data_IF_205342600711
#
_entry.id   IF_205342600711
#
_cell.length_a   1.000
_cell.length_b   1.000
_cell.length_c   1.000
_cell.angle_alpha   90.00
_cell.angle_beta   90.00
_cell.angle_gamma   90.00
#
_symmetry.space_group_name_H-M   'P 1'
#
loop_
_entity.id
_entity.type
_entity.pdbx_description
1 polymer ?
#
# COMPACT_ATOMS: atom_id res chain seq x y z
N UNK A 1 -7.05 23.15 -17.82
CA UNK A 1 -7.13 24.56 -16.93
C UNK A 1 -9.01 24.51 -16.64
N UNK A 2 -9.05 23.93 -15.85
CA UNK A 2 -8.36 23.31 -14.22
C UNK A 2 -8.83 22.11 -13.81
N UNK A 3 -7.68 21.10 -13.79
CA UNK A 3 -7.23 19.93 -13.06
C UNK A 3 -6.79 20.51 -11.91
N UNK A 4 -7.03 19.88 -11.26
CA UNK A 4 -6.64 19.70 -9.35
C UNK A 4 -7.18 20.67 -8.87
N UNK A 5 -8.50 19.88 -8.15
CA UNK A 5 -9.02 19.43 -7.05
C UNK A 5 -9.60 18.05 -6.90
N UNK A 6 -8.51 17.15 -6.93
CA UNK A 6 -8.01 15.93 -6.30
C UNK A 6 -6.96 15.81 -5.48
N UNK A 7 -7.22 16.75 -4.35
CA UNK A 7 -6.07 17.20 -2.99
C UNK A 7 -6.79 15.86 -1.85
N UNK A 8 -6.16 14.88 -1.88
CA UNK A 8 -6.01 13.79 -0.87
C UNK A 8 -6.53 14.42 0.59
N UNK A 9 -7.53 14.13 1.03
CA UNK A 9 -7.56 14.20 2.47
C UNK A 9 -7.62 12.72 2.70
N UNK A 10 -5.67 12.98 3.44
CA UNK A 10 -5.22 11.57 4.56
C UNK A 10 -5.62 11.94 5.53
N UNK A 11 -6.46 11.37 6.09
CA UNK A 11 -6.85 10.79 7.88
C UNK A 11 -5.70 10.26 8.19
N UNK A 12 -5.15 10.22 9.43
CA UNK A 12 -4.23 8.96 10.20
C UNK A 12 -4.69 8.04 10.58
N UNK A 13 -4.68 6.97 9.53
CA UNK A 13 -4.98 5.57 9.80
C UNK A 13 -4.50 4.81 8.24
N UNK A 14 -3.00 3.97 8.05
CA UNK A 14 -2.41 3.32 7.49
C UNK A 14 -3.59 2.23 6.28
N UNK A 15 -4.57 2.80 6.60
CA UNK A 15 -5.41 1.76 5.70
C UNK A 15 -6.90 2.34 5.11
N UNK A 16 -7.35 4.05 5.08
CA UNK A 16 -8.26 4.69 4.99
C UNK A 16 -8.76 5.17 4.04
N UNK A 17 -9.16 4.05 2.91
CA UNK A 17 -10.16 4.89 2.03
C UNK A 17 -11.39 5.22 2.29
N UNK A 18 -12.00 5.97 3.17
CA UNK A 18 -13.07 6.52 3.18
C UNK A 18 -13.96 6.07 2.14
N UNK A 19 -15.01 5.57 2.12
CA UNK A 19 -15.95 5.51 0.99
C UNK A 19 -16.78 6.40 1.35
N UNK A 20 -16.48 7.75 0.21
CA UNK A 20 -17.29 8.66 0.56
C UNK A 20 -18.68 8.91 -0.42
N UNK A 21 -19.88 8.03 0.49
CA UNK A 21 -21.06 7.99 -0.16
C UNK A 21 -21.67 9.31 -0.99
N UNK A 22 -21.22 10.60 -0.51
CA UNK A 22 -21.82 12.05 -1.25
C UNK A 22 -21.34 12.88 -0.37
N UNK A 23 -22.31 14.54 -1.06
CA UNK A 23 -22.35 15.14 -0.28
C UNK A 23 -23.86 15.71 0.15
N UNK A 24 -24.09 16.51 1.03
CA UNK A 24 -25.69 16.53 1.46
C UNK A 24 -25.98 18.31 0.19
N UNK A 25 -27.32 18.15 0.59
CA UNK A 25 -27.50 19.72 -0.13
C UNK A 25 -27.31 20.56 1.16
N UNK A 26 -27.59 21.59 0.74
CA UNK A 26 -27.31 22.94 1.97
C UNK A 26 -28.19 22.60 3.39
N UNK A 27 -27.76 22.34 4.25
CA UNK A 27 -28.36 22.25 5.59
C UNK A 27 -28.14 23.56 6.53
N UNK A 28 -29.38 23.95 7.41
CA UNK A 28 -28.76 25.20 7.92
C UNK A 28 -28.87 24.17 9.37
N UNK A 29 -27.66 24.88 10.17
CA UNK A 29 -27.30 24.29 11.33
C UNK A 29 -27.12 25.60 12.13
N UNK A 30 -28.20 25.55 13.24
CA UNK A 30 -28.11 26.57 14.50
C UNK A 30 -27.38 26.06 15.67
N UNK A 31 -26.85 26.69 16.46
CA UNK A 31 -25.52 26.56 17.22
C UNK A 31 -25.59 27.39 18.43
N UNK A 32 -25.80 27.77 19.64
CA UNK A 32 -25.54 29.28 20.49
C UNK A 32 -25.82 30.51 19.80
N UNK A 33 -26.98 30.40 19.25
CA UNK A 33 -27.46 31.27 18.66
C UNK A 33 -26.97 31.89 17.75
N UNK A 34 -26.38 31.05 17.00
CA UNK A 34 -25.93 31.37 15.81
C UNK A 34 -26.55 30.50 14.73
N UNK A 35 -26.73 31.36 13.19
CA UNK A 35 -26.93 30.33 11.99
C UNK A 35 -26.13 29.90 10.65
N UNK A 36 -25.84 29.13 10.53
CA UNK A 36 -24.91 28.96 9.36
C UNK A 36 -25.46 27.72 8.59
N UNK A 37 -25.02 27.62 7.21
CA UNK A 37 -25.36 26.75 6.14
C UNK A 37 -24.35 26.06 5.25
N UNK A 38 -24.30 24.51 5.53
CA UNK A 38 -23.05 24.01 5.38
C UNK A 38 -23.50 22.57 4.82
N UNK A 39 -22.74 22.40 3.64
CA UNK A 39 -22.80 20.87 2.81
C UNK A 39 -21.82 19.95 3.54
N UNK A 40 -22.14 18.87 4.43
CA UNK A 40 -21.50 17.94 4.77
C UNK A 40 -21.51 16.20 3.88
N UNK A 41 -19.93 16.22 4.40
CA UNK A 41 -19.52 15.13 3.26
C UNK A 41 -20.35 13.51 3.98
N UNK A 42 -20.87 12.90 3.17
CA UNK A 42 -21.21 11.50 3.81
C UNK A 42 -20.47 10.49 3.47
N UNK A 43 -19.95 9.59 4.79
CA UNK A 43 -19.01 8.56 4.67
C UNK A 43 -19.86 7.76 5.10
N UNK A 44 -19.38 6.53 5.08
CA UNK A 44 -19.82 5.05 6.01
C UNK A 44 -18.69 5.41 7.11
N UNK A 45 -19.41 5.09 8.58
CA UNK A 45 -18.88 4.87 9.61
C UNK A 45 -18.88 3.26 9.81
N UNK A 46 -17.61 3.02 10.71
CA UNK A 46 -18.01 1.16 10.87
C UNK A 46 -19.09 1.37 12.29
N UNK A 47 -19.43 0.14 11.74
CA UNK A 47 -20.82 -0.58 12.20
C UNK A 47 -21.10 -0.51 14.03
N UNK A 48 -19.43 -0.31 14.30
CA UNK A 48 -19.56 -0.16 16.06
C UNK A 48 -18.90 1.30 16.48
N UNK A 49 -18.89 2.05 15.58
CA UNK A 49 -18.30 3.14 16.18
C UNK A 49 -19.94 4.48 16.39
N UNK A 50 -19.97 4.99 17.53
CA UNK A 50 -21.10 5.43 17.87
C UNK A 50 -21.76 6.90 17.68
N UNK A 51 -20.26 7.46 15.98
CA UNK A 51 -20.52 8.56 16.02
C UNK A 51 -21.52 9.20 14.82
N UNK A 52 -22.17 10.22 15.22
CA UNK A 52 -23.61 10.24 13.74
C UNK A 52 -22.67 11.68 12.81
N UNK A 53 -21.84 12.29 13.53
CA UNK A 53 -21.04 13.38 12.95
C UNK A 53 -20.10 13.56 13.50
N UNK A 54 -18.96 14.40 12.20
CA UNK A 54 -17.46 14.89 13.15
C UNK A 54 -17.17 16.67 12.40
N UNK A 55 -17.22 17.52 13.24
CA UNK A 55 -17.10 18.84 13.17
C UNK A 55 -15.54 19.25 13.03
N UNK A 56 -15.37 19.38 11.62
CA UNK A 56 -13.93 19.94 11.17
C UNK A 56 -13.84 21.47 11.70
N UNK A 57 -12.37 22.01 11.31
CA UNK A 57 -11.87 23.26 11.43
C UNK A 57 -12.67 24.30 10.89
N UNK A 58 -13.57 24.18 9.77
CA UNK A 58 -14.33 25.07 8.55
C UNK A 58 -15.64 25.31 9.17
N UNK A 59 -16.59 24.71 10.25
CA UNK A 59 -18.10 24.48 10.61
C UNK A 59 -17.60 25.11 12.08
N UNK A 60 -16.71 25.02 12.95
CA UNK A 60 -16.47 25.13 14.25
C UNK A 60 -16.85 26.71 14.75
N UNK A 61 -15.87 27.33 13.89
CA UNK A 61 -15.49 28.89 13.86
C UNK A 61 -17.22 29.37 13.54
N UNK A 62 -17.78 29.31 12.49
CA UNK A 62 -19.03 29.59 12.05
C UNK A 62 -19.86 29.07 12.78
N UNK A 63 -19.92 28.07 14.03
CA UNK A 63 -20.88 27.67 15.09
C UNK A 63 -20.53 28.78 16.37
N UNK A 64 -19.21 29.69 16.59
CA UNK A 64 -18.48 30.64 17.38
C UNK A 64 -17.83 29.23 18.20
N UNK A 65 -16.95 28.03 17.89
CA UNK A 65 -16.96 27.22 18.97
C UNK A 65 -15.07 27.31 18.42
N UNK A 66 -14.79 27.69 19.45
CA UNK A 66 -13.23 27.90 19.16
C UNK A 66 -12.29 26.51 19.80
N UNK A 67 -11.48 26.00 19.04
CA UNK A 67 -10.53 25.35 19.53
C UNK A 67 -8.96 26.06 19.74
N UNK A 68 -8.57 26.00 20.91
CA UNK A 68 -7.71 26.56 21.76
C UNK A 68 -6.89 25.79 22.29
N UNK A 69 -5.34 25.88 22.36
CA UNK A 69 -4.71 25.23 23.20
C UNK A 69 -4.46 23.10 22.61
N UNK A 70 -4.71 22.73 21.45
CA UNK A 70 -4.76 22.40 20.77
C UNK A 70 -2.88 21.96 19.89
N UNK A 71 -2.55 20.81 20.24
CA UNK A 71 -1.24 20.91 19.58
C UNK A 71 -1.09 20.70 17.87
N UNK A 72 -1.33 21.15 17.01
CA UNK A 72 -1.06 20.97 15.90
C UNK A 72 -0.26 20.18 15.10
N UNK A 73 1.03 20.35 15.79
CA UNK A 73 2.23 19.74 14.97
C UNK A 73 3.40 19.21 16.15
N UNK A 74 3.18 18.12 16.23
CA UNK A 74 4.88 17.33 16.71
C UNK A 74 6.14 17.71 16.38
N UNK A 75 6.66 17.97 18.01
CA UNK A 75 7.63 19.37 17.62
C UNK A 75 8.84 18.50 16.93
N UNK A 76 9.01 16.85 16.72
CA UNK A 76 9.99 16.33 15.79
C UNK A 76 9.73 16.71 14.22
N UNK A 77 10.04 17.57 13.67
CA UNK A 77 10.83 17.60 12.21
C UNK A 77 12.04 16.90 12.31
N UNK A 78 11.83 15.34 12.64
CA UNK A 78 13.50 14.76 12.45
C UNK A 78 12.85 14.52 10.81
N UNK A 79 13.53 14.86 10.25
CA UNK A 79 13.79 14.27 8.92
C UNK A 79 14.57 12.73 9.05
N UNK A 80 13.80 11.82 9.06
CA UNK A 80 14.07 10.79 8.09
C UNK A 80 14.88 10.26 7.09
N UNK A 81 16.50 10.53 7.05
CA UNK A 81 16.79 9.78 5.62
C UNK A 81 16.42 8.57 5.18
N UNK A 82 15.28 8.50 4.46
CA UNK A 82 14.56 7.60 3.97
C UNK A 82 15.60 7.19 2.38
N UNK A 83 16.83 7.63 2.52
CA UNK A 83 17.32 7.38 2.00
C UNK A 83 18.02 5.82 2.21
N UNK A 84 17.73 4.86 1.16
CA UNK A 84 17.93 3.47 1.01
C UNK A 84 19.38 3.65 0.68
N UNK A 85 20.00 2.70 1.47
CA UNK A 85 21.52 2.78 1.04
C UNK A 85 21.62 1.65 0.05
N UNK A 86 21.64 1.63 -1.30
CA UNK A 86 21.46 0.52 -2.24
C UNK A 86 22.79 -0.46 -2.48
N UNK A 87 23.89 0.49 -1.67
CA UNK A 87 24.87 -0.76 -1.76
C UNK A 87 24.35 -2.08 -0.67
N UNK A 88 23.56 -2.59 -0.97
CA UNK A 88 23.37 -4.15 -0.51
C UNK A 88 24.53 -5.04 -1.15
N UNK A 89 25.48 -5.47 0.02
CA UNK A 89 26.80 -6.45 -0.59
C UNK A 89 25.61 -7.84 -0.34
N UNK A 90 25.92 -8.65 -1.47
CA UNK A 90 25.59 -10.16 -1.74
C UNK A 90 25.70 -10.66 -0.71
N UNK A 91 24.98 -11.53 -0.11
CA UNK A 91 24.87 -12.12 1.10
C UNK A 91 25.54 -11.56 2.41
N UNK A 92 25.59 -10.10 3.01
CA UNK A 92 25.41 -9.23 3.69
C UNK A 92 24.35 -9.23 4.99
N UNK A 93 23.33 -10.01 5.11
CA UNK A 93 22.23 -10.14 5.61
C UNK A 93 21.82 -11.25 5.19
N UNK A 94 22.60 -12.39 5.59
CA UNK A 94 21.76 -14.15 5.93
C UNK A 94 21.06 -14.23 6.75
N UNK A 95 19.57 -15.06 6.30
CA UNK A 95 18.74 -15.76 7.12
C UNK A 95 19.73 -16.38 8.52
N UNK A 96 19.21 -16.23 9.66
CA UNK A 96 19.33 -17.50 10.30
C UNK A 96 20.87 -17.34 11.25
N UNK A 97 20.96 -17.57 12.46
CA UNK A 97 22.18 -18.15 13.42
C UNK A 97 23.52 -18.42 12.41
N UNK A 98 25.00 -18.62 12.21
CA UNK A 98 25.87 -19.42 11.60
C UNK A 98 25.53 -21.10 11.62
N UNK A 99 25.46 -21.65 13.13
CA UNK A 99 24.87 -22.67 13.02
C UNK A 99 23.68 -23.79 12.29
N UNK A 100 22.27 -22.79 12.80
CA UNK A 100 21.23 -22.59 11.09
C UNK A 100 21.66 -22.93 10.00
N UNK A 101 22.20 -21.66 9.54
CA UNK A 101 23.19 -21.56 7.89
C UNK A 101 24.04 -22.97 7.58
N UNK A 102 24.45 -23.32 8.65
CA UNK A 102 25.55 -24.69 8.30
C UNK A 102 24.70 -25.79 8.38
N UNK A 103 23.95 -25.76 9.14
CA UNK A 103 22.78 -27.42 9.17
C UNK A 103 21.97 -26.85 8.00
N UNK A 104 21.35 -26.06 7.79
CA UNK A 104 21.25 -25.77 6.56
C UNK A 104 21.55 -26.35 4.68
N UNK A 105 22.86 -25.86 4.91
CA UNK A 105 23.76 -26.02 3.36
C UNK A 105 23.89 -27.08 3.77
N UNK A 106 24.24 -28.02 4.95
CA UNK A 106 24.71 -29.39 4.61
C UNK A 106 23.07 -30.16 4.20
N UNK A 107 21.73 -29.86 4.36
CA UNK A 107 21.16 -30.73 4.02
C UNK A 107 20.75 -30.49 2.76
N UNK A 108 20.70 -29.07 2.35
CA UNK A 108 20.49 -28.88 0.35
C UNK A 108 21.48 -29.80 -0.30
N UNK A 109 23.05 -29.31 0.24
CA UNK A 109 24.29 -29.54 -0.92
C UNK A 109 23.80 -30.84 -2.04
N UNK A 110 23.47 -32.42 -1.22
CA UNK A 110 23.36 -33.25 -1.88
C UNK A 110 22.10 -32.71 -3.42
N UNK A 111 21.45 -32.25 -3.34
CA UNK A 111 20.32 -31.72 -4.18
C UNK A 111 21.10 -30.63 -5.20
N UNK A 112 21.63 -30.01 -4.22
CA UNK A 112 22.58 -28.48 -5.23
C UNK A 112 23.88 -29.65 -6.32
N UNK A 113 24.16 -30.44 -5.68
CA UNK A 113 25.15 -31.62 -6.50
C UNK A 113 24.74 -32.36 -6.94
N UNK A 114 23.69 -32.52 -7.29
CA UNK A 114 22.95 -33.50 -8.43
C UNK A 114 22.11 -32.40 -9.24
N UNK A 115 21.67 -31.44 -8.88
CA UNK A 115 21.17 -30.84 -9.99
C UNK A 115 22.37 -30.12 -10.89
N UNK A 116 23.16 -29.89 -10.18
CA UNK A 116 24.48 -29.31 -11.27
C UNK A 116 25.16 -30.31 -11.74
N UNK A 117 24.95 -31.37 -12.09
CA UNK A 117 25.08 -33.07 -12.69
C UNK A 117 23.87 -33.15 -14.16
N UNK A 118 22.92 -32.24 -13.85
CA UNK A 118 21.57 -31.72 -14.93
C UNK A 118 22.60 -31.37 -16.50
N UNK A 119 22.92 -32.01 -17.18
CA UNK A 119 23.30 -31.20 -18.43
C UNK A 119 22.72 -30.04 -18.60
N UNK A 120 23.62 -29.19 -19.35
CA UNK A 120 23.04 -27.57 -19.69
C UNK A 120 22.46 -28.10 -20.98
N UNK A 121 22.72 -29.29 -21.97
CA UNK A 121 21.85 -29.51 -23.15
C UNK A 121 20.46 -30.67 -23.07
N UNK A 122 20.72 -30.79 -21.45
CA UNK A 122 19.05 -31.42 -21.76
C UNK A 122 17.52 -30.92 -21.31
N UNK A 123 17.08 -31.62 -22.05
CA UNK A 123 15.66 -30.63 -22.07
C UNK A 123 15.11 -30.68 -20.70
N UNK A 124 14.32 -30.45 -20.47
CA UNK A 124 13.36 -30.24 -18.73
C UNK A 124 12.51 -31.61 -19.24
N UNK A 125 12.10 -32.02 -17.87
CA UNK A 125 11.15 -33.16 -18.26
C UNK A 125 10.01 -33.22 -17.47
N UNK A 126 9.80 -31.91 -17.29
CA UNK A 126 8.80 -31.10 -16.66
C UNK A 126 7.62 -30.94 -17.30
N UNK A 127 6.14 -31.86 -18.29
CA UNK A 127 5.56 -31.79 -18.74
C UNK A 127 4.66 -30.29 -19.44
N UNK A 128 5.26 -29.40 -18.67
CA UNK A 128 4.47 -28.12 -18.73
C UNK A 128 5.81 -27.07 -19.46
N UNK A 129 7.04 -27.46 -19.23
CA UNK A 129 8.40 -26.87 -20.37
C UNK A 129 8.33 -27.38 -21.42
N UNK A 130 7.63 -28.10 -21.66
CA UNK A 130 7.01 -28.61 -23.54
C UNK A 130 6.58 -27.33 -24.16
N UNK A 131 6.70 -26.89 -24.65
CA UNK A 131 6.00 -25.87 -25.69
C UNK A 131 5.35 -26.44 -27.21
N UNK A 132 4.11 -26.19 -27.52
CA UNK A 132 3.29 -26.66 -28.66
C UNK A 132 3.19 -25.51 -29.47
N UNK A 133 4.13 -25.53 -30.58
CA UNK A 133 3.70 -24.34 -31.64
C UNK A 133 2.75 -24.98 -32.15
N UNK A 134 1.37 -24.40 -32.65
CA UNK A 134 0.22 -24.47 -33.80
C UNK A 134 0.43 -24.40 -34.62
N UNK A 135 1.33 -25.24 -35.68
CA UNK A 135 2.08 -24.70 -37.06
C UNK A 135 0.75 -25.37 -37.62
N UNK A 136 0.60 -24.80 -38.89
CA UNK A 136 -0.05 -25.13 -40.16
C UNK A 136 0.36 -26.09 -40.66
N UNK A 137 -0.21 -27.04 -41.18
CA UNK A 137 0.69 -28.16 -41.75
C UNK A 137 1.19 -27.72 -43.33
N UNK A 138 2.36 -28.20 -43.71
CA UNK A 138 3.08 -27.74 -44.60
C UNK A 138 4.12 -26.51 -44.51
N UNK A 139 4.07 -25.98 -43.19
CA UNK A 139 4.44 -24.54 -42.95
C UNK A 139 5.62 -24.72 -41.45
N UNK A 140 7.03 -24.87 -42.35
CA UNK A 140 8.29 -24.77 -41.04
C UNK A 140 8.32 -23.42 -40.15
N UNK A 141 8.66 -23.77 -38.90
CA UNK A 141 9.13 -22.62 -38.50
C UNK A 141 10.67 -22.70 -38.30
N UNK A 142 11.49 -21.78 -38.60
CA UNK A 142 12.85 -22.07 -38.11
C UNK A 142 12.69 -21.58 -36.59
N UNK A 143 13.55 -22.12 -35.59
CA UNK A 143 13.37 -21.92 -34.59
C UNK A 143 15.34 -21.30 -34.06
N UNK A 144 15.93 -19.87 -34.42
CA UNK A 144 17.43 -19.89 -34.55
C UNK A 144 17.37 -20.00 -32.74
#
# INVERSE_FOLDING_TARGET
MDEAIDSLEESAGKDNAIYKIGRTEPVEIKYNGRTSTHRFQIIDFDDDDKTDMILGYEILPKLGVALTGVAYNFDDNIIFDDSINDALIPNHSPAGNPKQQECFMKEIQPLLDENQRISKHSFCTVPESVNHLNTIEGKHVNIQ
#
